data_IF_969079127110
#
_entry.id   IF_969079127110
#
_cell.length_a   1.000
_cell.length_b   1.000
_cell.length_c   1.000
_cell.angle_alpha   90.00
_cell.angle_beta   90.00
_cell.angle_gamma   90.00
#
_symmetry.space_group_name_H-M   'P 1'
#
loop_
_entity.id
_entity.type
_entity.pdbx_description
1 polymer ?
#
# COMPACT_ATOMS: atom_id res chain seq x y z
N UNK A 1 31.49 -42.02 9.00
CA UNK A 1 29.71 -41.68 8.42
C UNK A 1 28.92 -40.94 9.42
N UNK A 2 29.26 -40.99 11.05
CA UNK A 2 28.08 -40.02 12.17
C UNK A 2 28.18 -38.42 11.81
N UNK A 3 29.75 -37.97 11.28
CA UNK A 3 29.66 -37.02 10.98
C UNK A 3 29.21 -36.13 10.09
N UNK A 4 28.68 -37.20 8.58
CA UNK A 4 27.63 -36.80 7.52
C UNK A 4 26.43 -36.71 7.84
N UNK A 5 25.88 -37.11 8.73
CA UNK A 5 24.75 -37.51 9.14
C UNK A 5 24.10 -35.74 9.94
N UNK A 6 25.29 -35.58 10.66
CA UNK A 6 24.98 -34.52 11.43
C UNK A 6 24.88 -32.88 10.45
N UNK A 7 25.54 -33.08 9.30
CA UNK A 7 25.55 -31.86 8.62
C UNK A 7 24.08 -31.81 7.72
N UNK A 8 23.70 -33.12 7.51
CA UNK A 8 22.29 -33.22 6.42
C UNK A 8 21.08 -32.27 7.24
N UNK A 9 21.43 -32.72 8.43
CA UNK A 9 20.28 -32.23 9.25
C UNK A 9 20.19 -30.72 9.99
N UNK A 10 21.28 -30.03 9.32
CA UNK A 10 21.23 -28.38 9.73
C UNK A 10 21.05 -27.64 8.61
N UNK A 11 20.83 -28.28 7.61
CA UNK A 11 20.23 -27.53 6.51
C UNK A 11 18.83 -27.61 5.93
N UNK A 12 17.87 -27.88 7.00
CA UNK A 12 16.51 -27.94 6.99
C UNK A 12 15.42 -27.27 7.59
N UNK A 13 16.11 -25.82 8.30
CA UNK A 13 15.50 -24.48 8.92
C UNK A 13 15.77 -23.36 8.51
N UNK A 14 15.64 -22.98 7.33
CA UNK A 14 15.48 -22.09 6.52
C UNK A 14 13.70 -21.73 6.09
N UNK A 15 13.25 -21.22 7.56
CA UNK A 15 11.81 -21.10 7.52
C UNK A 15 11.50 -19.67 7.05
N UNK A 16 11.41 -19.30 6.07
CA UNK A 16 11.08 -18.35 5.63
C UNK A 16 10.21 -17.01 6.15
N UNK A 17 10.46 -16.40 6.80
CA UNK A 17 9.51 -15.72 7.80
C UNK A 17 8.71 -15.21 6.53
N UNK A 18 7.47 -15.93 6.54
CA UNK A 18 6.22 -14.62 5.21
C UNK A 18 6.60 -13.10 6.31
N UNK A 19 6.90 -12.17 5.45
CA UNK A 19 6.84 -10.81 5.95
C UNK A 19 5.44 -10.61 6.04
N UNK A 20 4.58 -10.62 7.00
CA UNK A 20 3.65 -9.66 7.42
C UNK A 20 3.80 -8.29 6.88
N UNK A 21 2.63 -7.20 6.71
CA UNK A 21 2.56 -6.05 6.28
C UNK A 21 1.39 -5.59 7.19
N UNK A 22 1.50 -4.47 7.46
CA UNK A 22 0.83 -3.86 8.61
C UNK A 22 0.18 -2.61 8.47
N UNK A 23 -0.54 -2.04 8.85
CA UNK A 23 -1.60 -1.05 8.95
C UNK A 23 -0.66 0.02 9.57
N UNK A 24 -1.03 1.45 9.33
CA UNK A 24 -0.68 2.44 10.11
C UNK A 24 -0.61 2.56 11.11
N UNK A 25 -1.84 1.67 12.14
CA UNK A 25 -2.17 1.55 13.36
C UNK A 25 -1.16 0.14 13.89
N UNK A 26 -0.78 0.17 13.19
CA UNK A 26 0.42 -1.32 13.66
C UNK A 26 -0.81 -2.74 13.62
N UNK A 27 -1.42 -2.74 13.37
CA UNK A 27 -2.85 -3.61 12.99
C UNK A 27 -1.86 -4.47 11.72
N UNK A 28 -2.04 -5.97 12.20
CA UNK A 28 -1.42 -7.42 10.68
C UNK A 28 -2.37 -7.02 9.93
N UNK A 29 -2.40 -6.58 8.53
CA UNK A 29 -3.00 -6.88 7.27
C UNK A 29 -3.62 -8.55 7.24
N UNK A 30 -4.82 -8.46 6.98
CA UNK A 30 -5.73 -9.95 7.32
C UNK A 30 -5.35 -11.05 6.12
N UNK A 31 -4.71 -12.14 6.42
CA UNK A 31 -4.23 -13.12 5.35
C UNK A 31 -5.17 -13.41 4.00
N UNK A 32 -6.62 -12.86 4.76
CA UNK A 32 -7.53 -13.14 3.32
C UNK A 32 -7.21 -12.02 1.97
N UNK A 33 -6.41 -11.00 3.08
CA UNK A 33 -5.98 -9.92 1.90
C UNK A 33 -4.42 -10.17 1.51
N UNK A 34 -4.51 -11.60 0.84
CA UNK A 34 -3.28 -12.38 0.22
C UNK A 34 -1.94 -11.45 -1.11
N UNK A 35 -3.64 -10.56 -1.32
CA UNK A 35 -2.76 -9.95 -2.85
C UNK A 35 -1.44 -8.75 -1.73
N UNK A 36 -1.69 -8.64 -0.99
CA UNK A 36 -0.56 -7.57 -0.23
C UNK A 36 0.81 -8.43 -0.26
N UNK A 37 1.60 -7.58 -1.52
CA UNK A 37 3.30 -8.44 -1.07
C UNK A 37 4.62 -6.88 -0.98
N UNK A 38 5.41 -7.78 -1.04
CA UNK A 38 7.02 -6.54 -0.18
C UNK A 38 6.99 -6.19 -2.16
N UNK A 39 7.80 -4.98 -1.89
CA UNK A 39 8.15 -4.78 -3.41
C UNK A 39 9.40 -6.01 -3.66
N UNK A 40 9.38 -5.93 -4.75
CA UNK A 40 10.94 -6.98 -5.56
C UNK A 40 12.29 -5.81 -5.45
N UNK A 41 11.81 -4.41 -5.42
CA UNK A 41 12.87 -3.29 -4.98
C UNK A 41 13.78 -3.36 -4.14
N UNK A 42 15.04 -3.35 -3.94
CA UNK A 42 15.68 -3.45 -2.59
C UNK A 42 15.56 -1.97 -1.99
N UNK A 43 15.41 -1.22 -2.74
CA UNK A 43 15.26 0.32 -1.79
C UNK A 43 13.70 0.41 -1.19
N UNK A 44 12.30 -0.35 -1.65
CA UNK A 44 11.34 0.08 -1.43
C UNK A 44 10.66 -1.17 -0.88
N UNK A 45 11.81 -2.35 -0.26
CA UNK A 45 11.55 -3.34 0.47
C UNK A 45 10.49 -3.44 1.35
N UNK A 46 10.12 -2.28 2.05
CA UNK A 46 9.75 -2.16 3.50
C UNK A 46 8.39 -2.08 2.93
N UNK A 47 8.04 -1.71 2.19
CA UNK A 47 6.24 -1.21 1.66
C UNK A 47 5.55 -2.03 0.47
N UNK A 48 4.63 -1.96 0.98
CA UNK A 48 3.64 -3.35 0.71
C UNK A 48 2.71 -2.76 -0.46
N UNK A 49 2.47 -3.64 -1.48
CA UNK A 49 1.84 -3.29 -2.86
C UNK A 49 0.67 -4.44 -3.03
N UNK A 50 -0.32 -4.19 -4.23
CA UNK A 50 -1.59 -5.38 -3.97
C UNK A 50 -1.09 -5.97 -5.24
N UNK A 51 0.26 -6.86 -4.88
CA UNK A 51 1.15 -7.47 -6.22
C UNK A 51 0.90 -8.43 -6.79
N UNK A 52 -0.25 -9.28 -5.81
CA UNK A 52 -0.71 -10.35 -6.05
C UNK A 52 -2.36 -10.65 -6.56
N UNK A 53 -3.10 -9.74 -7.09
CA UNK A 53 -4.27 -9.50 -7.34
C UNK A 53 -4.62 -10.19 -8.87
N UNK A 54 -5.68 -11.16 -9.29
CA UNK A 54 -5.59 -11.66 -10.73
C UNK A 54 -5.65 -10.95 -11.51
N UNK A 55 -6.26 -9.85 -11.65
CA UNK A 55 -6.29 -8.56 -12.88
C UNK A 55 -5.18 -8.40 -12.62
N UNK A 56 -4.54 -8.24 -13.86
CA UNK A 56 -3.01 -7.44 -14.35
C UNK A 56 -3.45 -5.95 -14.04
N UNK A 57 -1.93 -5.36 -13.64
CA UNK A 57 -2.16 -4.08 -13.85
C UNK A 57 -1.96 -3.41 -15.29
N UNK A 58 -3.23 -2.51 -15.27
CA UNK A 58 -3.81 -2.10 -16.55
C UNK A 58 -5.16 -2.76 -17.01
N UNK A 59 -5.56 -3.82 -16.17
CA UNK A 59 -6.72 -4.74 -16.78
C UNK A 59 -7.85 -3.74 -16.62
N UNK A 60 -8.56 -4.58 -17.12
CA UNK A 60 -10.43 -4.05 -17.11
C UNK A 60 -11.60 -3.97 -15.38
N UNK A 61 -11.71 -3.30 -14.55
CA UNK A 61 -12.25 -3.31 -13.40
C UNK A 61 -13.22 -4.41 -13.26
N UNK A 62 -14.09 -5.15 -14.32
CA UNK A 62 -14.93 -5.99 -14.49
C UNK A 62 -14.28 -7.30 -14.25
N UNK A 63 -12.97 -7.34 -14.21
CA UNK A 63 -12.39 -8.29 -14.00
C UNK A 63 -11.80 -8.57 -12.51
N UNK A 64 -12.19 -7.53 -11.69
CA UNK A 64 -11.52 -7.50 -10.48
C UNK A 64 -10.72 -6.38 -10.11
N UNK A 65 -10.43 -6.11 -9.04
CA UNK A 65 -9.37 -4.87 -9.21
C UNK A 65 -7.71 -5.35 -9.46
N UNK A 66 -7.28 -4.77 -10.33
CA UNK A 66 -5.81 -4.61 -10.55
C UNK A 66 -4.64 -4.39 -9.77
N UNK A 67 -3.71 -5.49 -10.39
CA UNK A 67 -2.21 -5.33 -9.96
C UNK A 67 -1.94 -3.95 -9.21
N UNK A 68 -1.20 -3.79 -8.43
CA UNK A 68 -0.26 -2.51 -8.20
C UNK A 68 1.05 -3.00 -8.82
N UNK A 69 1.88 -1.49 -8.89
CA UNK A 69 3.18 -1.72 -9.29
C UNK A 69 3.90 -0.55 -7.83
N UNK A 70 4.61 -0.90 -7.30
CA UNK A 70 5.83 -0.06 -6.50
C UNK A 70 6.71 0.80 -7.40
N UNK A 71 6.30 2.13 -7.01
CA UNK A 71 7.05 3.15 -7.44
C UNK A 71 8.54 3.22 -6.23
N UNK A 72 9.75 3.90 -6.47
CA UNK A 72 10.53 3.59 -5.94
C UNK A 72 10.83 4.92 -5.34
N UNK A 73 9.76 5.80 -5.08
CA UNK A 73 9.30 6.84 -4.04
C UNK A 73 8.38 6.17 -2.51
N UNK A 74 7.92 4.95 -2.61
CA UNK A 74 7.29 4.14 -1.69
C UNK A 74 5.95 4.47 -2.06
N UNK A 75 5.35 4.98 -2.72
CA UNK A 75 3.84 4.56 -3.25
C UNK A 75 3.56 3.15 -4.08
N UNK A 76 2.11 2.78 -4.52
CA UNK A 76 2.16 1.49 -4.95
C UNK A 76 1.16 2.40 -6.11
N UNK A 77 1.53 2.06 -7.36
CA UNK A 77 1.01 2.68 -8.65
C UNK A 77 0.10 1.46 -8.79
N UNK A 78 -1.61 2.43 -9.22
CA UNK A 78 -2.56 1.12 -9.65
C UNK A 78 -3.09 1.77 -10.94
N UNK A 79 -2.81 0.82 -11.82
CA UNK A 79 -3.59 1.43 -13.42
C UNK A 79 -4.70 0.64 -13.45
N UNK A 80 -5.86 1.02 -14.37
CA UNK A 80 -6.86 0.22 -14.65
C UNK A 80 -7.58 0.71 -15.93
N UNK A 81 -8.47 -0.18 -16.44
CA UNK A 81 -10.07 0.24 -17.37
C UNK A 81 -11.04 -0.19 -17.27
N UNK A 82 -11.78 1.13 -17.27
CA UNK A 82 -13.06 1.56 -16.65
C UNK A 82 -13.94 2.07 -17.80
N UNK A 83 -14.69 1.03 -18.26
CA UNK A 83 -15.86 2.03 -19.39
C UNK A 83 -14.99 2.20 -20.38
N UNK A 84 -13.89 1.28 -21.44
CA UNK A 84 -12.45 1.38 -21.96
C UNK A 84 -12.31 3.08 -21.74
N UNK A 85 -12.14 3.68 -20.91
CA UNK A 85 -10.99 4.73 -20.28
C UNK A 85 -10.38 4.04 -19.11
N UNK A 86 -8.97 4.81 -19.33
CA UNK A 86 -7.46 4.48 -18.67
C UNK A 86 -7.76 5.17 -17.39
N UNK A 87 -7.94 4.56 -16.37
CA UNK A 87 -7.34 5.37 -15.39
C UNK A 87 -6.00 4.92 -14.57
N UNK A 88 -5.65 6.32 -13.55
CA UNK A 88 -4.35 5.63 -13.01
C UNK A 88 -4.54 6.46 -11.29
N UNK A 89 -4.24 5.77 -10.68
CA UNK A 89 -4.82 5.86 -8.93
C UNK A 89 -2.94 5.53 -8.50
N UNK A 90 -2.49 6.41 -7.28
CA UNK A 90 -1.76 5.85 -6.19
C UNK A 90 -1.85 6.24 -5.12
N UNK A 91 -1.20 5.00 -4.25
CA UNK A 91 -1.98 4.86 -2.80
C UNK A 91 -1.15 4.74 -2.08
N UNK A 92 -0.87 5.58 -0.75
CA UNK A 92 0.16 5.36 0.29
C UNK A 92 -0.65 4.20 0.92
N UNK A 93 0.33 2.65 1.35
CA UNK A 93 -0.57 1.64 1.79
C UNK A 93 0.45 1.26 3.07
N UNK A 94 0.31 0.36 3.18
CA UNK A 94 1.02 -0.87 4.24
C UNK A 94 2.13 -0.87 4.51
N UNK A 95 2.74 -1.14 5.52
CA UNK A 95 4.38 -1.83 5.16
C UNK A 95 4.59 -3.08 6.20
N UNK A 96 6.12 -3.12 6.36
CA UNK A 96 6.61 -4.36 7.33
C UNK A 96 6.64 -4.30 8.26
N UNK A 97 7.22 -2.91 8.86
CA UNK A 97 6.95 -2.63 10.66
C UNK A 97 5.67 -2.10 11.01
N UNK A 98 5.70 -2.43 12.26
CA UNK A 98 4.08 -2.30 13.13
C UNK A 98 4.08 -0.67 13.24
N UNK A 99 5.36 -0.10 13.82
CA UNK A 99 5.69 1.30 13.66
C UNK A 99 5.61 2.12 12.98
N UNK A 100 4.52 2.59 11.90
CA UNK A 100 4.46 3.70 10.76
C UNK A 100 5.98 5.03 10.95
N UNK A 101 6.14 5.22 11.97
CA UNK A 101 6.65 6.31 12.50
C UNK A 101 8.70 5.75 12.41
N UNK A 102 9.04 4.50 12.05
CA UNK A 102 9.78 3.78 12.45
C UNK A 102 10.88 4.34 11.32
N UNK A 103 10.62 5.15 10.23
CA UNK A 103 11.32 5.80 8.89
C UNK A 103 11.56 4.19 7.77
N UNK A 104 10.76 3.48 7.86
CA UNK A 104 10.85 2.31 7.34
C UNK A 104 9.25 2.19 6.50
N UNK A 105 8.49 3.13 7.14
CA UNK A 105 7.00 2.93 5.99
C UNK A 105 6.54 4.07 5.82
N UNK A 106 6.25 4.44 4.92
CA UNK A 106 5.40 6.08 4.24
C UNK A 106 4.37 6.57 5.45
N UNK A 107 5.22 7.03 5.96
CA UNK A 107 4.30 8.29 7.20
C UNK A 107 3.87 9.73 6.86
N UNK A 108 2.55 9.11 5.95
CA UNK A 108 2.31 10.58 4.98
C UNK A 108 0.85 10.56 5.39
N UNK A 109 -0.05 11.46 5.01
CA UNK A 109 -1.80 11.65 5.12
C UNK A 109 -2.25 11.18 6.52
N UNK A 110 -1.50 11.63 7.50
CA UNK A 110 -2.10 10.87 9.03
C UNK A 110 -3.30 11.99 9.08
N UNK A 111 -3.76 13.16 8.60
CA UNK A 111 -4.38 13.94 9.32
C UNK A 111 -5.92 13.05 9.24
N UNK A 112 -6.86 13.35 10.19
CA UNK A 112 -8.38 12.82 10.37
C UNK A 112 -8.69 12.95 8.64
N UNK A 113 -9.38 11.94 8.46
CA UNK A 113 -10.17 11.95 7.11
C UNK A 113 -9.31 11.43 5.48
N UNK A 114 -8.16 11.29 5.92
CA UNK A 114 -6.91 11.52 4.87
C UNK A 114 -6.52 9.56 4.35
N UNK A 115 -6.26 8.81 5.65
CA UNK A 115 -6.32 7.61 5.37
C UNK A 115 -7.76 6.95 5.39
N UNK A 116 -8.04 6.02 4.97
CA UNK A 116 -9.00 4.98 5.05
C UNK A 116 -9.08 4.37 5.93
N UNK A 117 -10.26 3.05 6.26
CA UNK A 117 -10.56 2.49 7.45
C UNK A 117 -9.63 1.02 7.25
N UNK A 118 -8.62 1.35 5.81
CA UNK A 118 -7.81 0.27 6.11
C UNK A 118 -6.06 1.01 6.25
N UNK A 119 -6.41 2.36 6.53
CA UNK A 119 -4.81 3.00 6.93
C UNK A 119 -4.69 3.37 5.18
N UNK A 120 -5.20 3.01 4.43
CA UNK A 120 -4.21 3.42 2.85
C UNK A 120 -4.62 4.89 2.73
N UNK A 121 -4.06 5.50 1.64
CA UNK A 121 -4.38 6.91 1.47
C UNK A 121 -4.60 7.19 0.40
N UNK A 122 -4.83 7.60 -0.43
CA UNK A 122 -4.75 8.04 -1.92
C UNK A 122 -4.08 9.38 -1.97
N UNK A 123 -3.12 9.08 -3.35
CA UNK A 123 -2.33 10.00 -3.28
C UNK A 123 -2.95 10.79 -4.89
N UNK A 124 -2.48 12.39 -4.94
CA UNK A 124 -2.98 12.82 -6.20
C UNK A 124 -1.07 13.66 -6.32
N UNK A 125 -0.67 13.19 -7.74
CA UNK A 125 0.43 14.19 -7.76
C UNK A 125 0.27 15.51 -8.23
N UNK A 126 0.68 16.47 -7.91
CA UNK A 126 0.74 18.19 -8.13
C UNK A 126 1.59 18.35 -9.95
N UNK A 127 0.86 18.92 -10.34
CA UNK A 127 1.50 19.47 -11.86
C UNK A 127 2.93 19.63 -11.57
N UNK A 128 3.49 19.59 -12.88
CA UNK A 128 4.82 19.67 -12.73
C UNK A 128 6.09 19.49 -12.00
N UNK A 129 5.63 18.70 -10.95
CA UNK A 129 6.34 18.19 -9.56
C UNK A 129 6.20 16.62 -9.39
N UNK A 130 7.81 15.28 -9.33
CA UNK A 130 7.50 14.13 -9.06
C UNK A 130 7.40 14.73 -8.03
N UNK A 131 7.90 15.20 -6.28
CA UNK A 131 8.23 15.04 -5.68
C UNK A 131 7.14 15.62 -4.64
N UNK A 132 6.15 16.28 -4.77
CA UNK A 132 4.81 17.20 -4.52
C UNK A 132 3.64 16.07 -5.05
N UNK A 133 2.89 15.68 -3.61
CA UNK A 133 1.65 15.14 -3.64
C UNK A 133 0.93 15.79 -2.64
N UNK A 134 -0.21 15.25 -3.14
CA UNK A 134 -1.79 15.58 -1.85
C UNK A 134 -2.22 14.45 -1.72
N UNK A 135 -2.73 14.80 -0.48
CA UNK A 135 -3.46 13.48 0.23
C UNK A 135 -5.13 13.62 -0.27
N UNK A 136 -5.44 12.94 -0.81
CA UNK A 136 -7.01 12.63 -1.24
C UNK A 136 -6.94 11.86 -2.92
N UNK A 137 -8.35 12.57 -3.60
CA UNK A 137 -8.15 12.70 -4.93
C UNK A 137 -8.02 13.67 -5.78
N UNK A 138 -7.70 15.31 -4.95
CA UNK A 138 -7.88 16.40 -5.05
C UNK A 138 -6.91 16.78 -5.69
N UNK A 139 -5.72 17.60 -6.30
CA UNK A 139 -5.03 18.85 -6.56
C UNK A 139 -5.12 19.89 -5.66
N UNK A 140 -6.10 20.27 -5.34
CA UNK A 140 -6.47 21.93 -5.06
C UNK A 140 -5.51 21.73 -4.14
N UNK A 141 -4.59 20.88 -2.81
CA UNK A 141 -3.75 21.27 -1.86
C UNK A 141 -2.25 21.82 -2.87
N UNK A 142 -2.14 21.50 -3.76
CA UNK A 142 -0.90 22.17 -4.49
C UNK A 142 -1.11 23.79 -5.16
N UNK A 143 -2.03 23.84 -5.43
CA UNK A 143 -2.52 25.12 -5.61
C UNK A 143 -2.21 26.34 -4.58
N UNK A 144 -2.74 25.92 -3.10
CA UNK A 144 -2.97 26.42 -1.91
C UNK A 144 -1.47 26.35 -1.21
N UNK A 145 -0.94 25.46 -1.35
CA UNK A 145 0.33 24.77 -0.37
C UNK A 145 0.46 24.07 0.55
N UNK A 146 -1.26 24.42 0.93
CA UNK A 146 -1.59 23.15 2.45
C UNK A 146 -1.68 22.00 2.19
N UNK A 147 -0.93 21.31 3.17
CA UNK A 147 -1.33 19.58 3.28
C UNK A 147 -0.96 19.16 1.52
N UNK A 148 0.16 19.94 1.05
CA UNK A 148 1.32 19.72 0.24
C UNK A 148 2.20 18.31 1.10
N UNK A 149 2.52 16.99 0.71
CA UNK A 149 3.40 16.31 1.05
C UNK A 149 4.49 15.64 -0.18
N UNK A 150 5.99 16.45 0.47
CA UNK A 150 6.86 15.84 -0.22
C UNK A 150 7.41 14.86 -0.33
N UNK A 151 7.79 13.48 -1.31
CA UNK A 151 7.84 12.80 -1.63
C UNK A 151 9.75 12.65 -1.57
N UNK A 152 10.31 12.07 -1.40
CA UNK A 152 11.99 11.64 -1.83
C UNK A 152 11.35 10.84 -3.52
N UNK A 153 12.44 10.77 -4.35
CA UNK A 153 12.20 10.08 -5.75
C UNK A 153 12.56 8.29 -5.74
N UNK A 154 13.67 8.49 -4.61
CA UNK A 154 13.38 6.92 -4.39
C UNK A 154 13.40 7.06 -2.73
N UNK A 155 12.49 6.24 -1.89
CA UNK A 155 12.55 6.01 -1.04
C UNK A 155 13.63 4.95 -0.23
N UNK A 156 14.15 5.23 0.61
CA UNK A 156 14.90 4.59 1.57
C UNK A 156 15.16 4.70 3.36
N UNK A 157 15.13 3.86 3.49
CA UNK A 157 14.95 3.73 5.12
C UNK A 157 15.43 4.79 5.96
N UNK A 158 16.81 5.18 5.15
CA UNK A 158 17.62 6.28 6.03
C UNK A 158 16.91 7.45 5.61
N UNK A 159 16.11 7.45 4.84
CA UNK A 159 15.42 8.98 4.14
C UNK A 159 14.06 8.80 4.90
N UNK A 160 13.51 8.65 5.91
CA UNK A 160 12.44 9.22 6.58
C UNK A 160 11.80 10.22 5.86
N UNK A 161 10.54 10.63 5.41
CA UNK A 161 10.05 11.33 4.87
C UNK A 161 9.78 12.77 5.96
N UNK A 162 10.71 13.99 6.17
CA UNK A 162 10.49 14.94 6.92
C UNK A 162 8.88 15.05 6.41
N UNK A 163 7.81 15.12 7.86
CA UNK A 163 7.00 15.61 8.14
C UNK A 163 6.71 17.05 7.31
N UNK A 164 6.60 17.63 6.70
CA UNK A 164 6.41 19.01 5.93
C UNK A 164 6.09 19.85 7.45
N UNK A 165 7.18 20.85 7.80
CA UNK A 165 7.03 21.27 8.94
C UNK A 165 5.75 22.50 8.63
N UNK A 166 4.75 22.62 9.54
CA UNK A 166 3.83 23.73 9.25
C UNK A 166 4.27 25.06 8.86
N UNK A 167 3.75 25.47 6.97
CA UNK A 167 4.68 26.16 6.71
C UNK A 167 3.82 27.22 7.46
N UNK A 168 4.15 27.58 8.22
CA UNK A 168 3.57 29.39 8.67
C UNK A 168 3.70 30.20 7.70
N UNK A 169 2.37 30.56 6.58
CA UNK A 169 2.56 31.76 6.29
C UNK A 169 3.75 32.76 6.60
N UNK A 170 4.70 32.97 5.60
CA UNK A 170 4.89 34.54 5.75
C UNK A 170 3.83 35.50 6.33
N UNK A 171 4.23 36.26 7.53
CA UNK A 171 3.26 37.39 7.79
C UNK A 171 3.04 38.18 6.94
N UNK A 172 1.20 38.25 5.94
CA UNK A 172 1.09 38.81 4.92
C UNK A 172 1.35 40.68 5.84
N UNK A 173 1.91 41.08 5.16
CA UNK A 173 2.12 42.73 6.01
C UNK A 173 0.72 43.31 5.51
N UNK A 174 -0.12 43.95 6.47
CA UNK A 174 -1.58 44.14 6.89
C UNK A 174 -1.29 45.40 6.26
N UNK A 175 -1.66 45.80 5.51
CA UNK A 175 -1.76 48.02 5.04
C UNK A 175 -2.45 48.34 6.13
N UNK A 176 -1.58 49.13 6.76
CA UNK A 176 -2.30 50.37 8.33
C UNK A 176 -3.01 51.28 7.59
N UNK A 177 -4.65 50.35 8.30
CA UNK A 177 -5.07 52.06 8.13
C UNK A 177 -5.96 52.20 8.98
N UNK A 178 -5.49 53.87 9.42
CA UNK A 178 -6.16 54.82 10.56
C UNK A 178 -7.10 54.84 11.04
N UNK A 179 -8.19 54.26 11.83
CA UNK A 179 -8.92 55.18 12.66
C UNK A 179 -9.75 55.06 13.83
N UNK A 180 -9.60 55.61 14.35
CA UNK A 180 -9.71 56.29 15.86
C UNK A 180 -10.81 55.20 17.26
N UNK A 181 -10.73 55.59 17.71
CA UNK A 181 -10.83 54.82 19.57
C UNK A 181 -12.75 54.75 19.70
N UNK A 182 -13.14 53.49 20.15
CA UNK A 182 -14.33 53.52 20.88
C UNK A 182 -14.00 52.45 22.13
N UNK A 183 -14.02 53.09 23.60
CA UNK A 183 -14.38 53.21 24.89
C UNK A 183 -15.11 52.17 25.30
N UNK A 184 -14.23 51.77 26.27
CA UNK A 184 -14.46 50.28 27.18
C UNK A 184 -15.92 50.49 28.06
N UNK A 185 -16.48 48.92 27.97
CA UNK A 185 -17.60 48.44 28.92
C UNK A 185 -17.05 47.22 29.75
N UNK A 186 -17.47 47.43 30.81
CA UNK A 186 -16.50 46.73 31.90
C UNK A 186 -17.21 45.18 32.57
N UNK A 187 -16.60 44.37 32.84
CA UNK A 187 -17.49 43.30 33.88
C UNK A 187 -17.28 41.54 33.30
N UNK A 188 -17.10 40.76 33.36
CA UNK A 188 -17.72 40.12 34.93
C UNK A 188 -16.37 38.76 35.04
N UNK A 189 -16.14 38.71 36.40
CA UNK A 189 -15.05 37.07 36.37
C UNK A 189 -15.97 36.46 37.08
N UNK A 190 -15.34 34.98 36.27
CA UNK A 190 -15.73 33.67 36.73
C UNK A 190 -14.85 33.09 37.25
N UNK A 191 -14.88 32.50 38.54
CA UNK A 191 -14.11 31.46 38.96
C UNK A 191 -14.34 30.29 38.40
N UNK A 192 -13.66 29.17 39.31
CA UNK A 192 -13.87 27.38 39.51
C UNK A 192 -13.08 26.97 37.97
N UNK A 193 -12.31 25.64 38.12
CA UNK A 193 -12.13 24.89 39.43
C UNK A 193 -10.63 23.97 38.87
N UNK A 194 -9.49 23.86 39.57
CA UNK A 194 -8.67 22.74 39.24
C UNK A 194 -8.88 21.66 39.36
N UNK A 195 -9.20 21.22 38.71
CA UNK A 195 -9.57 19.67 38.27
C UNK A 195 -7.99 18.11 38.43
N UNK A 196 -7.51 18.23 39.99
CA UNK A 196 -6.47 17.08 39.66
C UNK A 196 -7.50 15.46 39.23
N UNK A 197 -6.76 14.94 38.22
CA UNK A 197 -6.94 13.53 38.38
C UNK A 197 -5.89 12.68 37.97
N UNK A 198 -5.51 11.63 39.29
CA UNK A 198 -4.22 10.75 38.80
C UNK A 198 -4.24 9.48 37.78
N UNK A 199 -3.36 9.71 37.05
CA UNK A 199 -2.91 8.13 36.52
C UNK A 199 -3.15 6.78 37.30
N UNK A 200 -3.78 6.05 36.65
CA UNK A 200 -3.46 4.60 37.24
C UNK A 200 -2.45 3.92 36.06
N UNK A 201 -1.06 3.93 37.61
CA UNK A 201 -0.01 3.30 36.83
C UNK A 201 -0.28 1.17 36.77
N UNK A 202 0.06 0.88 36.21
CA UNK A 202 -0.38 -0.70 35.52
C UNK A 202 1.10 -0.96 36.01
N UNK A 203 1.24 -0.99 36.75
CA UNK A 203 2.98 -2.35 36.96
C UNK A 203 2.42 -3.73 36.36
N UNK A 204 2.60 -4.33 35.15
CA UNK A 204 2.40 -5.88 34.80
C UNK A 204 3.98 -6.60 35.87
N UNK A 205 4.10 -6.95 36.47
CA UNK A 205 5.02 -7.92 36.85
C UNK A 205 4.94 -9.32 36.59
N UNK A 206 5.75 -9.42 35.72
CA UNK A 206 6.23 -10.66 35.02
C UNK A 206 6.85 -12.02 35.88
N UNK A 207 5.74 -12.91 36.09
CA UNK A 207 7.02 -13.99 37.59
C UNK A 207 7.86 -15.01 36.73
N UNK A 208 8.54 -14.87 37.13
CA UNK A 208 9.94 -16.35 36.56
C UNK A 208 9.69 -17.54 37.28
N UNK A 209 8.57 -18.29 37.08
CA UNK A 209 8.36 -19.63 37.57
C UNK A 209 7.52 -20.19 36.44
N UNK A 210 8.49 -20.88 35.55
CA UNK A 210 8.36 -22.36 35.25
C UNK A 210 9.21 -22.77 34.77
N UNK A 211 10.67 -23.36 34.76
CA UNK A 211 11.29 -23.79 34.03
C UNK A 211 11.96 -25.21 35.10
N UNK A 212 11.25 -26.51 34.32
CA UNK A 212 11.28 -27.23 34.17
C UNK A 212 10.65 -28.81 33.63
N UNK A 213 10.94 -29.38 32.34
CA UNK A 213 10.47 -30.35 32.46
C UNK A 213 10.68 -30.64 30.37
N UNK A 214 11.98 -31.58 30.03
CA UNK A 214 12.01 -31.94 29.21
C UNK A 214 12.58 -33.44 29.22
N UNK A 215 11.42 -34.19 29.26
CA UNK A 215 10.75 -35.58 29.30
C UNK A 215 11.42 -35.88 27.61
N UNK A 216 12.44 -37.26 27.98
CA UNK A 216 12.27 -38.05 26.80
C UNK A 216 11.29 -38.31 25.57
N UNK A 217 11.10 -37.76 25.01
CA UNK A 217 9.68 -38.53 23.90
C UNK A 217 9.97 -38.37 22.54
N UNK A 218 11.30 -38.77 21.98
CA UNK A 218 11.54 -38.42 20.42
C UNK A 218 11.49 -39.75 19.81
N UNK A 219 11.33 -40.87 20.28
CA UNK A 219 11.23 -42.29 19.66
C UNK A 219 10.08 -42.51 19.01
N UNK A 220 9.10 -42.35 20.26
CA UNK A 220 7.32 -42.68 19.61
C UNK A 220 6.68 -41.88 18.54
N UNK A 221 6.67 -40.69 19.13
CA UNK A 221 5.99 -39.49 18.17
C UNK A 221 6.71 -39.93 16.55
N UNK A 222 7.89 -40.16 16.19
CA UNK A 222 8.43 -40.37 14.85
C UNK A 222 8.01 -41.17 14.18
N UNK A 223 7.63 -42.54 15.05
CA UNK A 223 6.56 -43.56 14.30
C UNK A 223 5.58 -43.65 14.12
N UNK A 224 4.94 -42.61 15.02
CA UNK A 224 3.56 -42.29 14.52
C UNK A 224 3.50 -41.72 13.55
N UNK A 225 4.16 -40.92 13.51
CA UNK A 225 4.24 -39.63 12.26
C UNK A 225 4.37 -40.32 10.91
N UNK A 226 5.22 -41.40 10.96
CA UNK A 226 5.57 -41.94 9.71
C UNK A 226 4.38 -43.00 9.41
N UNK A 227 3.90 -43.92 10.46
CA UNK A 227 2.77 -44.30 9.93
C UNK A 227 1.34 -44.26 9.99
N UNK A 228 1.26 -42.69 10.33
CA UNK A 228 0.02 -42.26 9.57
C UNK A 228 0.08 -41.44 8.48
N UNK A 229 1.17 -40.78 7.80
CA UNK A 229 1.80 -40.64 6.64
C UNK A 229 1.10 -42.20 5.62
N UNK A 230 1.83 -42.99 5.87
CA UNK A 230 1.68 -44.05 5.05
C UNK A 230 0.17 -45.24 5.18
N UNK A 231 -0.95 -44.57 5.87
CA UNK A 231 -2.14 -44.74 5.89
C UNK A 231 -2.91 -43.71 5.39
N UNK A 232 -2.70 -42.39 4.92
CA UNK A 232 -3.37 -41.55 4.56
C UNK A 232 -2.89 -41.97 2.56
N UNK A 233 -1.63 -42.08 2.49
CA UNK A 233 -1.16 -42.42 1.43
C UNK A 233 -1.88 -43.47 0.84
N UNK A 234 -1.92 -44.30 1.71
CA UNK A 234 -2.62 -45.64 0.42
C UNK A 234 -3.95 -45.21 0.92
N UNK A 235 -4.79 -44.63 1.81
CA UNK A 235 -6.19 -44.40 1.47
C UNK A 235 -6.21 -43.67 0.08
N UNK A 236 -5.59 -42.74 -0.14
CA UNK A 236 -5.48 -41.55 -1.39
C UNK A 236 -5.08 -42.52 -2.53
N UNK A 237 -4.20 -43.15 -2.26
CA UNK A 237 -4.21 -43.93 -3.77
C UNK A 237 -5.37 -44.77 -4.44
N UNK A 238 -6.14 -45.59 -3.32
CA UNK A 238 -7.22 -45.98 -3.53
C UNK A 238 -8.68 -45.45 -4.05
N UNK A 239 -8.95 -44.29 -3.58
CA UNK A 239 -9.50 -43.20 -4.82
C UNK A 239 -9.32 -42.63 -6.01
N UNK A 240 -8.17 -43.27 -6.52
CA UNK A 240 -8.08 -42.37 -7.19
C UNK A 240 -8.11 -43.40 -8.71
N UNK A 241 -8.60 -44.61 -7.95
CA UNK A 241 -9.05 -45.64 -9.29
C UNK A 241 -10.37 -45.28 -9.74
N UNK A 242 -11.09 -44.79 -9.23
CA UNK A 242 -12.66 -44.67 -9.22
C UNK A 242 -13.05 -43.46 -9.65
N UNK A 243 -12.28 -42.39 -9.77
CA UNK A 243 -12.63 -40.95 -10.47
C UNK A 243 -12.40 -41.19 -12.10
N UNK A 244 -11.81 -41.94 -12.56
CA UNK A 244 -11.38 -42.11 -13.92
C UNK A 244 -12.58 -41.87 -14.94
N UNK A 245 -13.74 -41.67 -14.49
CA UNK A 245 -15.35 -42.46 -15.27
C UNK A 245 -16.39 -41.55 -15.33
N UNK A 246 -16.34 -40.75 -14.24
CA UNK A 246 -17.17 -39.60 -14.18
C UNK A 246 -17.08 -38.05 -14.89
N UNK A 247 -18.04 -37.77 -16.07
CA UNK A 247 -18.52 -36.78 -16.69
C UNK A 247 -17.56 -35.79 -17.02
N UNK A 248 -17.34 -35.85 -18.27
CA UNK A 248 -17.31 -34.44 -18.78
C UNK A 248 -18.16 -34.40 -19.88
N UNK A 249 -19.19 -34.38 -19.51
CA UNK A 249 -20.20 -33.81 -20.92
C UNK A 249 -21.25 -32.49 -19.83
N UNK A 250 -20.90 -32.17 -18.24
CA UNK A 250 -21.65 -31.36 -17.61
C UNK A 250 -21.35 -30.00 -17.99
N UNK A 251 -20.26 -29.76 -18.34
CA UNK A 251 -19.62 -28.63 -18.36
C UNK A 251 -19.75 -27.70 -19.59
N UNK A 252 -20.47 -28.22 -20.03
CA UNK A 252 -20.55 -27.38 -21.88
C UNK A 252 -22.04 -26.49 -21.71
N UNK A 253 -22.78 -27.13 -20.59
CA UNK A 253 -24.12 -26.57 -20.56
C UNK A 253 -24.25 -25.49 -19.78
N UNK A 254 -23.01 -24.68 -18.92
CA UNK A 254 -23.23 -23.09 -17.76
C UNK A 254 -22.54 -22.43 -18.54
N UNK A 255 -21.33 -22.50 -19.29
CA UNK A 255 -20.75 -21.56 -20.41
C UNK A 255 -21.62 -20.82 -21.55
N UNK A 256 -22.87 -21.11 -21.82
CA UNK A 256 -23.58 -20.98 -22.79
C UNK A 256 -25.02 -20.11 -22.49
N UNK A 257 -24.65 -19.51 -21.23
CA UNK A 257 -25.53 -18.42 -20.66
C UNK A 257 -25.04 -16.85 -20.55
N UNK A 258 -24.16 -16.92 -20.65
CA UNK A 258 -23.01 -15.25 -21.01
C UNK A 258 -22.87 -14.75 -21.90
N UNK A 259 -23.66 -15.04 -23.18
CA UNK A 259 -22.91 -14.59 -24.99
C UNK A 259 -24.64 -14.35 -25.32
N UNK A 260 -25.14 -13.39 -25.22
CA UNK A 260 -26.19 -12.68 -25.57
C UNK A 260 -26.24 -10.90 -25.20
N UNK A 261 -25.05 -10.39 -24.79
CA UNK A 261 -25.39 -8.97 -25.69
C UNK A 261 -24.86 -8.55 -27.03
N UNK A 262 -26.03 -7.98 -27.38
CA UNK A 262 -25.43 -7.50 -29.10
C UNK A 262 -25.32 -6.25 -29.08
N UNK A 263 -24.42 -5.98 -28.72
CA UNK A 263 -23.27 -4.81 -29.14
C UNK A 263 -23.37 -4.49 -30.82
N UNK A 264 -24.97 -3.43 -31.04
CA UNK A 264 -24.43 -3.19 -32.49
C UNK A 264 -23.37 -2.84 -32.96
N UNK A 265 -22.63 -2.35 -34.44
CA UNK A 265 -21.52 -1.94 -34.97
C UNK A 265 -22.37 -0.66 -34.60
N UNK A 266 -21.37 -0.14 -33.51
CA UNK A 266 -21.04 1.57 -33.10
C UNK A 266 -20.32 1.69 -34.53
N UNK A 267 -21.08 2.60 -35.26
CA UNK A 267 -19.83 3.43 -36.82
C UNK A 267 -19.63 4.87 -35.95
N UNK A 268 -18.05 4.44 -35.37
CA UNK A 268 -17.29 5.60 -35.32
C UNK A 268 -16.98 6.89 -36.24
N UNK A 269 -17.49 7.92 -36.61
CA UNK A 269 -17.39 8.83 -37.07
C UNK A 269 -16.28 9.70 -36.81
N UNK A 270 -14.54 9.29 -36.66
CA UNK A 270 -13.68 9.98 -37.15
C UNK A 270 -12.57 9.54 -37.89
N UNK A 271 -12.33 9.86 -38.97
CA UNK A 271 -11.41 9.98 -39.50
C UNK A 271 -10.33 11.01 -39.51
N UNK A 272 -9.58 10.61 -38.44
CA UNK A 272 -8.61 11.82 -38.38
C UNK A 272 -7.44 11.94 -39.28
N UNK A 273 -7.60 13.03 -40.07
CA UNK A 273 -6.73 13.75 -40.91
C UNK A 273 -5.21 13.72 -40.26
N UNK A 274 -4.38 12.77 -40.94
CA UNK A 274 -2.55 13.03 -40.58
C UNK A 274 -2.60 14.21 -40.07
N UNK A 275 -2.11 14.93 -39.42
CA UNK A 275 -1.40 16.11 -38.74
C UNK A 275 -0.05 16.34 -39.38
N UNK A 276 -0.12 17.15 -40.40
CA UNK A 276 1.09 17.21 -41.40
C UNK A 276 2.21 18.05 -40.24
N UNK A 277 3.14 17.02 -40.02
CA UNK A 277 4.59 17.24 -39.17
C UNK A 277 5.16 18.77 -39.87
N UNK A 278 4.54 19.81 -39.52
CA UNK A 278 5.59 21.04 -39.86
C UNK A 278 7.06 20.85 -39.52
N UNK A 279 7.59 20.96 -40.60
CA UNK A 279 9.19 21.29 -40.68
C UNK A 279 9.47 22.65 -39.77
N UNK A 280 10.09 22.00 -38.52
CA UNK A 280 10.75 23.54 -37.37
C UNK A 280 11.51 24.40 -38.82
N UNK A 281 10.86 25.65 -38.73
CA UNK A 281 11.65 26.82 -39.48
C UNK A 281 12.73 27.28 -38.45
N UNK A 282 13.94 27.03 -38.75
CA UNK A 282 15.25 27.44 -38.33
C UNK A 282 15.85 29.17 -38.47
N UNK A 283 14.66 29.54 -37.49
CA UNK A 283 14.93 30.98 -37.60
C UNK A 283 16.75 31.28 -37.10
N UNK A 284 17.68 31.79 -37.96
CA UNK A 284 19.64 31.93 -37.58
C UNK A 284 18.79 33.19 -36.87
N UNK A 285 19.83 32.92 -35.61
CA UNK A 285 20.20 34.28 -34.73
C UNK A 285 21.15 34.82 -35.41
N UNK A 286 20.74 36.16 -35.67
CA UNK A 286 22.04 36.85 -36.15
C UNK A 286 23.12 37.55 -35.16
N UNK A 287 24.05 36.85 -35.74
CA UNK A 287 25.51 37.14 -35.30
C UNK A 287 26.24 38.60 -34.47
N UNK A 288 25.35 39.42 -34.13
CA UNK A 288 25.52 40.71 -34.22
C UNK A 288 25.38 41.45 -32.89
N UNK A 289 25.27 40.13 -31.51
CA UNK A 289 25.33 40.42 -30.45
C UNK A 289 26.75 40.27 -29.60
N UNK A 290 27.86 40.14 -30.11
CA UNK A 290 28.38 39.65 -29.61
C UNK A 290 29.77 40.76 -29.53
N UNK A 291 29.50 42.18 -29.26
CA UNK A 291 30.89 43.07 -28.76
C UNK A 291 30.36 43.85 -27.76
#
# INVERSE_FOLDING_TARGET
MLKLIALVLTLWTLSAKSQSCYFPNGNPVPTSTSAMLLSRDDAIKTICCALKRQNPFGGNVSEGQTQDRCLSNGLCHNAFVEDGEFHTEYWATTCTDTNITSGKCLNVCNESGQRDINGASRMTPCEGSDTRWCCGTSNTCCISGIGVVELPLNFSVKSAPIASSKFMPPPLSEPTSSTLPKKPEASTPSLMDPHSSSAPFIQTGVSPGIAAAIGISTGVGVMLLVGSLVLIWRKVTWKRKDVGKLDMQNVKSVFSYYHTYKGGPVELPYEVQPLELGTPVFTELPESALK
#
